data_IF_768214929741
#
_entry.id   IF_768214929741
#
_cell.length_a   1.000
_cell.length_b   1.000
_cell.length_c   1.000
_cell.angle_alpha   90.00
_cell.angle_beta   90.00
_cell.angle_gamma   90.00
#
_symmetry.space_group_name_H-M   'P 1'
#
loop_
_entity.id
_entity.type
_entity.pdbx_description
1 polymer ?
#
# COMPACT_ATOMS: atom_id res chain seq x y z
N UNK A 1 14.64 33.00 34.82
CA UNK A 1 14.12 32.92 33.27
C UNK A 1 15.53 32.26 31.77
N UNK A 2 15.18 30.90 32.02
CA UNK A 2 15.98 30.35 30.97
C UNK A 2 15.19 29.39 30.31
N UNK A 3 15.77 29.02 28.94
CA UNK A 3 15.58 27.78 28.25
C UNK A 3 15.20 28.37 26.90
N UNK A 4 15.89 28.93 26.25
CA UNK A 4 15.83 29.38 24.60
C UNK A 4 16.12 27.82 23.72
N UNK A 5 15.06 26.95 23.31
CA UNK A 5 15.17 25.90 22.93
C UNK A 5 13.96 25.65 22.32
N UNK A 6 13.57 26.65 20.40
CA UNK A 6 12.46 25.61 20.02
C UNK A 6 12.77 26.05 18.10
N UNK A 7 13.63 26.40 17.74
CA UNK A 7 14.14 26.80 16.21
C UNK A 7 13.98 25.80 15.59
N UNK A 8 14.77 24.80 15.84
CA UNK A 8 15.45 23.55 15.27
C UNK A 8 14.17 22.24 15.00
N UNK A 9 13.18 22.54 15.87
CA UNK A 9 11.82 21.02 16.15
C UNK A 9 11.01 21.87 14.76
N UNK A 10 11.01 22.81 14.24
CA UNK A 10 10.08 23.38 13.34
C UNK A 10 10.90 22.71 12.09
N UNK A 11 11.87 23.29 12.27
CA UNK A 11 12.48 22.65 10.52
C UNK A 11 12.75 20.88 10.22
N UNK A 12 12.11 20.96 11.41
CA UNK A 12 12.52 18.85 10.89
C UNK A 12 11.08 18.16 10.91
N UNK A 13 9.70 19.19 11.68
CA UNK A 13 8.36 18.97 11.68
C UNK A 13 8.21 19.50 9.87
N UNK A 14 8.34 20.30 9.40
CA UNK A 14 8.23 20.42 7.66
C UNK A 14 8.77 19.49 6.90
N UNK A 15 10.06 18.88 7.16
CA UNK A 15 10.83 18.50 6.35
C UNK A 15 10.23 17.07 6.20
N UNK A 16 9.43 16.62 7.00
CA UNK A 16 8.81 15.29 7.46
C UNK A 16 7.33 15.74 7.13
N UNK A 17 6.60 16.93 6.73
CA UNK A 17 5.22 16.81 6.37
C UNK A 17 5.04 17.04 5.02
N UNK A 18 6.27 17.61 4.29
CA UNK A 18 6.62 17.70 3.12
C UNK A 18 6.63 15.91 2.65
N UNK A 19 7.43 15.56 2.97
CA UNK A 19 7.87 13.94 2.17
C UNK A 19 6.43 13.02 2.47
N UNK A 20 5.82 13.30 2.98
CA UNK A 20 4.17 12.97 3.61
C UNK A 20 3.29 13.55 2.75
N UNK A 21 3.45 14.59 2.67
CA UNK A 21 2.57 15.12 1.43
C UNK A 21 2.93 14.99 -0.36
N UNK A 22 4.47 14.28 -0.46
CA UNK A 22 4.84 13.94 -1.61
C UNK A 22 4.50 12.44 -1.86
N UNK A 23 4.38 11.37 -0.62
CA UNK A 23 3.84 10.43 -0.53
C UNK A 23 2.53 9.91 -0.88
N UNK A 24 1.76 11.11 -0.48
CA UNK A 24 -0.14 11.18 -0.64
C UNK A 24 0.06 11.34 -1.78
N UNK A 25 0.38 12.69 -2.57
CA UNK A 25 0.44 13.12 -4.22
C UNK A 25 0.90 11.92 -4.83
N UNK A 26 1.85 11.38 -4.63
CA UNK A 26 2.48 9.98 -5.60
C UNK A 26 1.29 8.85 -5.07
N UNK A 27 0.75 8.80 -4.16
CA UNK A 27 -0.72 7.59 -3.99
C UNK A 27 -1.97 8.28 -4.82
N UNK A 28 -2.17 9.39 -4.85
CA UNK A 28 -3.13 10.14 -5.67
C UNK A 28 -2.72 9.84 -7.39
N UNK A 29 -1.88 10.13 -7.72
CA UNK A 29 -1.48 10.31 -9.25
C UNK A 29 -1.16 8.83 -9.36
N UNK A 30 -1.06 7.58 -8.56
CA UNK A 30 -0.88 5.99 -9.28
C UNK A 30 -1.96 5.46 -8.82
N UNK A 31 -3.41 6.27 -8.29
CA UNK A 31 -4.80 5.73 -8.50
C UNK A 31 -5.60 6.46 -10.10
N UNK A 32 -4.63 7.52 -10.65
CA UNK A 32 -5.68 8.10 -11.48
C UNK A 32 -4.98 7.39 -13.09
N UNK A 33 -4.35 6.34 -12.94
CA UNK A 33 -4.36 5.96 -14.94
C UNK A 33 -4.03 4.26 -14.50
N UNK A 34 -5.31 3.52 -15.03
CA UNK A 34 -5.57 2.08 -15.23
C UNK A 34 -6.97 2.16 -15.03
N UNK A 35 -7.58 2.43 -15.86
CA UNK A 35 -8.62 1.89 -16.57
C UNK A 35 -9.38 0.39 -16.63
N UNK A 36 -10.29 -0.04 -16.47
CA UNK A 36 -10.49 -1.35 -16.47
C UNK A 36 -10.30 -2.97 -16.13
N UNK A 37 -10.45 -2.75 -14.59
CA UNK A 37 -10.82 -4.01 -13.94
C UNK A 37 -11.21 -3.39 -12.23
N UNK A 38 -12.47 -3.80 -12.30
CA UNK A 38 -13.20 -3.40 -10.58
C UNK A 38 -12.12 -3.23 -9.05
N UNK A 39 -10.63 -2.99 -9.49
CA UNK A 39 -9.97 -3.84 -8.20
C UNK A 39 -9.65 -1.53 -7.39
N UNK A 40 -10.03 -0.57 -8.18
CA UNK A 40 -10.30 0.36 -7.62
C UNK A 40 -10.75 0.65 -6.36
N UNK A 41 -11.78 -0.34 -6.13
CA UNK A 41 -12.33 0.14 -5.05
C UNK A 41 -12.93 -1.00 -3.62
N UNK A 42 -11.43 -1.44 -3.47
CA UNK A 42 -11.26 -2.41 -1.98
C UNK A 42 -10.84 -1.25 -1.11
N UNK A 43 -11.68 -1.23 -0.25
CA UNK A 43 -10.34 -0.66 1.22
C UNK A 43 -10.14 -1.94 1.55
N UNK A 44 -8.50 -1.15 1.92
CA UNK A 44 -7.61 -2.05 2.95
C UNK A 44 -7.91 -1.72 4.11
N UNK A 45 -8.39 -2.37 5.06
CA UNK A 45 -8.62 -2.08 6.25
C UNK A 45 -7.18 -2.56 6.73
N UNK A 46 -6.16 -1.81 7.70
CA UNK A 46 -5.28 -2.61 8.63
C UNK A 46 -5.74 -3.90 9.36
N UNK A 47 -5.82 -4.90 9.26
CA UNK A 47 -5.69 -6.02 9.93
C UNK A 47 -4.60 -6.12 10.78
N UNK A 48 -4.35 -5.80 11.90
CA UNK A 48 -2.84 -6.25 12.61
C UNK A 48 -3.19 -7.69 13.05
N UNK A 49 -2.77 -8.32 11.89
CA UNK A 49 -3.07 -10.00 12.44
C UNK A 49 -1.57 -10.33 12.43
N UNK A 50 -1.45 -11.46 13.42
CA UNK A 50 -0.33 -12.10 14.04
C UNK A 50 0.14 -13.33 12.70
N UNK A 51 -0.76 -13.41 11.60
CA UNK A 51 0.32 -14.35 10.67
C UNK A 51 -0.02 -13.08 9.29
N UNK A 52 0.42 -12.69 8.88
CA UNK A 52 0.51 -11.60 7.94
C UNK A 52 0.68 -12.45 6.45
N UNK A 53 1.22 -13.61 6.50
CA UNK A 53 1.67 -14.68 5.13
C UNK A 53 0.33 -15.28 4.93
N UNK A 54 -0.37 -15.47 5.85
CA UNK A 54 -1.78 -16.56 5.68
C UNK A 54 -2.93 -15.49 4.99
N UNK A 55 -2.99 -14.37 5.58
CA UNK A 55 -4.19 -13.08 5.82
C UNK A 55 -3.67 -12.81 4.18
N UNK A 56 -2.73 -12.38 3.05
CA UNK A 56 -2.39 -12.03 2.29
C UNK A 56 -2.60 -12.87 1.19
N UNK A 57 -2.36 -14.24 1.75
CA UNK A 57 -2.95 -15.62 0.63
C UNK A 57 -4.07 -15.56 0.77
N UNK A 58 -5.20 -15.42 1.84
CA UNK A 58 -6.54 -15.47 1.81
C UNK A 58 -7.01 -14.24 1.05
N UNK A 59 -6.67 -13.45 1.05
CA UNK A 59 -6.83 -12.01 0.63
C UNK A 59 -6.85 -11.93 -0.72
N UNK A 60 -5.94 -12.62 -1.43
CA UNK A 60 -5.51 -12.68 -2.69
C UNK A 60 -6.17 -13.46 -3.60
N UNK A 61 -6.21 -14.89 -2.71
CA UNK A 61 -7.40 -15.69 -3.52
C UNK A 61 -8.26 -15.74 -3.37
N UNK A 62 -9.35 -15.01 -2.43
CA UNK A 62 -10.63 -14.18 -2.48
C UNK A 62 -10.52 -13.52 -3.81
N UNK A 63 -9.79 -12.29 -3.93
CA UNK A 63 -10.26 -11.83 -5.05
C UNK A 63 -9.76 -12.43 -6.46
N UNK A 64 -9.35 -13.40 -6.37
CA UNK A 64 -9.01 -14.23 -7.77
C UNK A 64 -10.27 -14.56 -7.71
N UNK A 65 -10.97 -15.68 -6.78
CA UNK A 65 -12.15 -16.20 -6.81
C UNK A 65 -13.05 -15.06 -7.21
N UNK A 66 -13.08 -14.15 -6.38
CA UNK A 66 -14.40 -13.03 -6.61
C UNK A 66 -14.59 -11.94 -7.86
N UNK A 67 -13.43 -11.92 -8.42
CA UNK A 67 -13.45 -11.08 -9.70
C UNK A 67 -12.81 -11.79 -10.98
N UNK A 68 -13.25 -13.21 -10.45
CA UNK A 68 -12.28 -13.80 -12.00
C UNK A 68 -11.11 -13.60 -12.29
N UNK A 69 -10.05 -13.31 -11.46
CA UNK A 69 -8.69 -12.80 -12.61
C UNK A 69 -7.96 -14.16 -12.20
N UNK A 70 -8.05 -14.48 -13.70
CA UNK A 70 -7.46 -15.21 -13.69
C UNK A 70 -5.89 -15.27 -15.47
N UNK A 71 -6.04 -14.05 -16.24
CA UNK A 71 -5.21 -13.78 -17.24
C UNK A 71 -3.84 -13.27 -15.90
N UNK A 72 -2.57 -13.48 -16.87
CA UNK A 72 -1.60 -13.38 -16.65
C UNK A 72 -1.60 -11.41 -15.93
N UNK A 73 -1.77 -10.66 -16.85
CA UNK A 73 -1.96 -9.43 -16.66
C UNK A 73 -2.78 -8.89 -15.91
N UNK A 74 -4.20 -9.37 -15.35
CA UNK A 74 -5.04 -8.82 -14.29
C UNK A 74 -4.11 -9.63 -13.02
N UNK A 75 -3.74 -10.68 -12.90
CA UNK A 75 -2.89 -11.22 -11.65
C UNK A 75 -1.28 -10.58 -11.67
N UNK A 76 -0.95 -9.69 -12.41
CA UNK A 76 0.24 -8.50 -12.75
C UNK A 76 -0.15 -7.49 -11.40
N UNK A 77 -1.79 -6.70 -12.18
CA UNK A 77 -2.38 -5.19 -11.92
C UNK A 77 -2.76 -5.74 -10.19
N UNK A 78 -3.48 -6.88 -10.36
CA UNK A 78 -3.43 -7.38 -8.70
C UNK A 78 -2.24 -7.60 -7.75
N UNK A 79 -0.96 -7.49 -8.14
CA UNK A 79 0.24 -7.84 -7.64
C UNK A 79 0.50 -6.12 -6.87
N UNK A 80 0.15 -5.46 -8.42
CA UNK A 80 1.20 -4.29 -8.50
C UNK A 80 -0.32 -3.19 -6.96
N UNK A 81 -1.15 -3.94 -7.23
CA UNK A 81 -2.25 -3.30 -6.05
C UNK A 81 -2.30 -3.13 -4.78
N UNK A 82 -1.50 -4.82 -4.30
CA UNK A 82 -1.08 -5.10 -3.00
C UNK A 82 -0.38 -4.61 -2.52
N UNK A 83 1.00 -4.19 -3.45
CA UNK A 83 2.28 -3.47 -3.23
C UNK A 83 1.68 -1.82 -2.99
N UNK A 84 0.59 -1.46 -4.21
CA UNK A 84 0.65 -0.05 -3.71
C UNK A 84 -0.25 0.44 -2.62
N UNK A 85 -1.40 -0.60 -2.23
CA UNK A 85 -1.78 -0.48 -0.96
C UNK A 85 -1.31 -0.21 0.47
N UNK A 86 0.18 -1.59 0.38
CA UNK A 86 0.19 -1.75 1.64
C UNK A 86 1.91 -1.21 1.65
N UNK A 87 2.42 -0.68 3.03
CA UNK A 87 3.69 -0.55 2.84
C UNK A 87 4.72 -1.30 2.48
N UNK A 88 6.00 -0.79 2.37
CA UNK A 88 7.13 -1.44 1.84
C UNK A 88 7.70 -2.61 2.70
N UNK A 89 7.51 -2.27 4.08
CA UNK A 89 7.43 -3.63 5.02
C UNK A 89 6.53 -4.79 4.86
N UNK A 90 5.51 -4.65 3.89
CA UNK A 90 4.69 -5.85 3.60
C UNK A 90 5.08 -6.28 2.25
N UNK A 91 5.86 -5.74 1.35
CA UNK A 91 6.12 -6.63 0.03
C UNK A 91 6.75 -7.15 -0.12
N UNK A 92 7.58 -7.31 1.10
CA UNK A 92 8.46 -8.91 0.85
C UNK A 92 7.66 -10.31 1.09
N UNK A 93 6.60 -10.29 2.29
CA UNK A 93 5.86 -10.75 2.83
C UNK A 93 4.68 -11.01 1.25
N UNK A 94 4.28 -10.18 0.54
CA UNK A 94 3.26 -9.79 -0.55
C UNK A 94 3.96 -10.73 -1.46
N UNK A 95 4.95 -10.32 -1.98
CA UNK A 95 5.66 -11.36 -3.58
C UNK A 95 6.07 -12.60 -2.94
N UNK A 96 6.46 -12.77 -1.85
CA UNK A 96 6.64 -14.52 -1.23
C UNK A 96 5.23 -14.98 -1.34
N UNK A 97 4.35 -14.94 -0.94
CA UNK A 97 2.72 -15.28 -1.33
C UNK A 97 2.27 -15.30 -2.48
N UNK A 98 2.88 -14.74 -3.28
CA UNK A 98 2.14 -14.52 -4.70
C UNK A 98 3.19 -15.24 -5.83
N UNK A 99 4.59 -15.54 -5.54
CA UNK A 99 5.49 -15.75 -6.04
C UNK A 99 5.89 -17.83 -5.90
N UNK A 100 4.78 -18.17 -5.15
CA UNK A 100 5.56 -19.80 -4.88
C UNK A 100 7.23 -20.13 -4.85
#
# INVERSE_FOLDING_TARGET
MEGGLDSSESQRREKKNSRRKRAEARRRRTVSKSSDVGLAESFAVVKRSSDPHSDFRTSMVEMIIEKQIFAAEDLEKLLQCFLSLNSSHHHRVIVEVFGF
#
